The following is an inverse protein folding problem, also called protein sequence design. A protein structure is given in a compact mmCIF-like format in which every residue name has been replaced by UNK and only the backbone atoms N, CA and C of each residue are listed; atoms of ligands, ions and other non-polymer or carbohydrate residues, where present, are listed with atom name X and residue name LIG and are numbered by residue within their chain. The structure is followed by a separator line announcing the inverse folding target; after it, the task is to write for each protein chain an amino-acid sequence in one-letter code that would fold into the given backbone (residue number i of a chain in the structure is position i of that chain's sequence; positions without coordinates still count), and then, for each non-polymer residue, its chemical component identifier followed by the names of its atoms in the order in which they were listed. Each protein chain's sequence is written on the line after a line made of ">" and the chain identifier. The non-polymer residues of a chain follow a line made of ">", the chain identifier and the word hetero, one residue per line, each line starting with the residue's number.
data_IF_307390428798
#
_entry.id   IF_307390428798
#
_cell.length_a   1.000
_cell.length_b   1.000
_cell.length_c   1.000
_cell.angle_alpha   90.00
_cell.angle_beta   90.00
_cell.angle_gamma   90.00
#
_symmetry.space_group_name_H-M   'P 1'
#
loop_
_entity.id
_entity.type
_entity.pdbx_description
1 polymer ?
#
# COMPACT_ATOMS: atom_id res chain seq x y z
N UNK A 1 18.79 -70.35 -6.97
CA UNK A 1 18.08 -69.43 -7.60
C UNK A 1 18.01 -68.15 -6.68
N UNK A 2 18.77 -67.27 -6.99
CA UNK A 2 19.38 -66.20 -6.04
C UNK A 2 18.62 -64.75 -6.24
N UNK A 3 18.02 -64.44 -5.93
CA UNK A 3 16.99 -63.12 -5.66
C UNK A 3 17.55 -61.92 -5.23
N UNK A 4 18.13 -61.10 -6.11
CA UNK A 4 18.80 -59.74 -5.75
C UNK A 4 17.72 -59.18 -5.45
N UNK A 5 17.86 -58.49 -4.21
CA UNK A 5 16.72 -57.30 -4.11
C UNK A 5 18.35 -56.18 -4.16
N UNK A 6 17.58 -55.18 -5.52
CA UNK A 6 18.03 -53.79 -5.65
C UNK A 6 17.17 -52.44 -5.01
N UNK A 7 18.25 -52.58 -3.77
CA UNK A 7 18.18 -51.13 -3.02
C UNK A 7 17.85 -50.14 -4.00
N UNK A 8 16.41 -49.30 -3.80
CA UNK A 8 16.67 -47.78 -4.77
C UNK A 8 16.89 -47.07 -3.53
N UNK A 9 18.18 -46.38 -3.30
CA UNK A 9 18.44 -45.08 -3.08
C UNK A 9 17.68 -44.15 -3.33
N UNK A 10 16.64 -43.47 -2.79
CA UNK A 10 16.46 -42.14 -3.37
C UNK A 10 17.00 -41.17 -2.81
N UNK A 11 17.77 -40.33 -3.70
CA UNK A 11 18.29 -39.66 -3.57
C UNK A 11 17.49 -37.98 -2.84
N UNK A 12 17.33 -37.94 -1.72
CA UNK A 12 16.49 -36.41 -1.20
C UNK A 12 17.45 -35.47 -2.08
N UNK A 13 16.73 -34.76 -3.00
CA UNK A 13 17.34 -33.13 -3.73
C UNK A 13 16.88 -32.27 -2.59
N UNK A 14 18.45 -31.94 -2.19
CA UNK A 14 18.05 -31.32 -0.97
C UNK A 14 18.06 -29.82 -1.84
N UNK A 15 16.78 -28.93 -1.72
CA UNK A 15 16.21 -27.46 -2.54
C UNK A 15 17.79 -26.72 -1.69
N UNK A 16 17.59 -25.40 -2.35
CA UNK A 16 18.88 -24.44 -2.35
C UNK A 16 18.99 -24.06 -0.95
N UNK A 17 20.24 -24.67 -0.40
CA UNK A 17 20.49 -24.54 0.76
C UNK A 17 20.59 -23.01 0.86
N UNK A 18 19.83 -22.03 1.68
CA UNK A 18 20.23 -20.29 1.79
C UNK A 18 21.48 -20.67 2.73
N UNK A 19 22.23 -19.71 2.10
CA UNK A 19 23.37 -19.51 3.02
C UNK A 19 22.89 -18.70 4.38
N UNK A 20 23.90 -19.00 5.31
CA UNK A 20 23.44 -18.66 6.86
C UNK A 20 23.54 -17.02 6.69
N UNK A 21 22.48 -16.10 6.41
CA UNK A 21 22.72 -14.68 6.33
C UNK A 21 21.52 -14.12 5.96
N UNK A 22 20.60 -14.81 5.12
CA UNK A 22 19.57 -13.99 4.27
C UNK A 22 18.92 -13.36 5.30
N UNK A 23 18.79 -12.60 6.27
CA UNK A 23 18.45 -11.45 6.88
C UNK A 23 16.86 -11.38 6.82
N UNK A 24 15.94 -11.34 8.02
CA UNK A 24 14.79 -10.93 7.85
C UNK A 24 15.12 -9.53 8.00
N UNK A 25 14.43 -8.46 7.59
CA UNK A 25 14.74 -6.87 7.06
C UNK A 25 14.56 -6.67 8.62
N UNK A 26 15.94 -6.05 9.24
CA UNK A 26 15.62 -5.41 10.52
C UNK A 26 16.09 -3.81 10.16
N UNK A 27 15.60 -2.96 10.93
CA UNK A 27 15.94 -1.93 10.68
C UNK A 27 17.66 -1.18 10.58
N UNK A 28 18.17 -0.61 10.08
CA UNK A 28 19.76 -0.46 10.24
C UNK A 28 19.95 0.68 11.63
N UNK A 29 20.60 0.43 12.42
CA UNK A 29 20.60 1.26 13.29
C UNK A 29 22.60 1.49 12.51
N UNK A 30 22.49 3.14 12.59
CA UNK A 30 24.39 3.43 12.17
C UNK A 30 25.09 3.09 13.66
N UNK A 31 25.91 2.46 12.52
CA UNK A 31 27.10 2.20 13.64
C UNK A 31 28.69 2.51 12.68
N UNK A 32 29.10 3.49 12.63
CA UNK A 32 30.35 3.47 11.63
C UNK A 32 31.64 2.59 11.38
N UNK A 33 31.59 2.43 10.12
CA UNK A 33 33.15 1.93 10.27
C UNK A 33 33.38 1.89 8.37
N UNK A 34 34.62 2.88 8.44
CA UNK A 34 35.21 3.36 6.99
C UNK A 34 35.70 2.00 6.48
N UNK A 35 34.72 1.73 4.77
CA UNK A 35 36.18 1.75 3.82
C UNK A 35 35.21 2.20 2.70
N UNK A 36 36.48 2.72 2.07
CA UNK A 36 36.13 3.41 0.29
C UNK A 36 35.62 2.57 -0.62
N UNK A 37 34.97 3.66 -1.49
CA UNK A 37 33.65 2.80 -2.65
C UNK A 37 32.76 3.80 -3.00
N UNK A 38 32.85 4.68 -2.79
CA UNK A 38 32.02 5.66 -3.11
C UNK A 38 30.91 5.32 -4.38
N UNK A 39 29.50 4.72 -3.99
CA UNK A 39 28.29 4.87 -5.43
C UNK A 39 27.62 5.22 -4.51
N UNK A 40 27.29 6.65 -4.26
CA UNK A 40 26.06 7.51 -3.67
C UNK A 40 24.66 6.77 -4.33
N UNK A 41 24.17 6.18 -3.41
CA UNK A 41 22.64 5.42 -3.60
C UNK A 41 21.96 7.35 -3.63
N UNK A 42 20.61 7.34 -4.64
CA UNK A 42 20.20 8.59 -4.39
C UNK A 42 18.99 8.67 -3.42
N UNK A 43 19.64 9.72 -2.65
CA UNK A 43 18.83 9.76 -1.58
C UNK A 43 17.34 10.41 -2.18
N UNK A 44 15.92 9.73 -1.55
CA UNK A 44 14.56 10.66 -1.41
C UNK A 44 15.16 12.32 -1.08
N UNK A 45 14.62 13.00 -2.21
CA UNK A 45 14.61 14.31 -1.92
C UNK A 45 13.95 15.33 -1.04
N UNK A 46 14.28 15.20 0.49
CA UNK A 46 13.70 15.91 1.32
C UNK A 46 13.16 17.43 0.92
N UNK A 47 12.20 17.69 0.41
CA UNK A 47 12.27 18.83 0.82
C UNK A 47 12.21 20.12 1.37
N UNK A 48 13.28 19.85 2.37
CA UNK A 48 13.64 20.81 3.67
C UNK A 48 14.94 20.77 3.56
N UNK A 49 15.64 21.45 2.92
CA UNK A 49 17.14 21.99 2.43
C UNK A 49 17.08 23.09 4.07
N UNK A 50 17.51 22.90 5.26
CA UNK A 50 18.13 23.75 6.12
C UNK A 50 19.04 24.42 5.57
N UNK A 51 18.89 25.87 5.22
CA UNK A 51 19.68 26.50 5.04
C UNK A 51 20.60 26.94 5.87
N UNK A 52 22.22 26.85 6.01
CA UNK A 52 23.07 27.22 7.42
C UNK A 52 23.37 28.43 7.29
N UNK A 53 22.85 29.47 7.31
CA UNK A 53 23.46 30.29 7.15
C UNK A 53 22.55 31.69 7.69
N UNK A 54 21.82 31.62 9.06
CA UNK A 54 21.21 33.13 9.67
C UNK A 54 22.00 32.85 11.13
N UNK A 55 22.27 34.37 11.15
CA UNK A 55 23.11 35.13 12.16
C UNK A 55 22.55 34.53 13.54
N UNK A 56 23.49 34.48 14.76
CA UNK A 56 23.53 34.59 16.03
C UNK A 56 23.07 35.75 16.74
N UNK A 57 21.61 36.52 16.85
CA UNK A 57 21.17 37.67 17.16
C UNK A 57 19.89 36.96 18.34
N UNK A 58 20.73 37.31 19.77
CA UNK A 58 19.48 36.75 20.78
C UNK A 58 18.17 37.44 20.53
N UNK A 59 17.66 36.27 19.94
CA UNK A 59 15.60 36.60 20.08
C UNK A 59 15.58 35.10 20.69
N UNK A 60 14.78 35.62 21.81
CA UNK A 60 14.19 34.41 22.53
C UNK A 60 13.10 34.40 21.50
N UNK A 61 13.26 32.97 21.06
CA UNK A 61 12.95 32.00 19.89
C UNK A 61 11.74 31.12 20.85
N UNK A 62 10.20 31.64 20.99
CA UNK A 62 9.72 30.73 21.18
C UNK A 62 9.09 29.69 20.26
N UNK A 63 10.23 28.91 20.10
CA UNK A 63 9.55 27.19 19.33
C UNK A 63 8.39 26.88 19.79
N UNK A 64 6.96 27.46 19.72
CA UNK A 64 6.08 26.95 19.68
C UNK A 64 5.98 25.68 18.76
N UNK A 65 6.33 24.42 19.13
CA UNK A 65 6.25 22.92 18.18
C UNK A 65 4.25 23.22 18.22
N UNK A 66 4.09 23.67 16.82
CA UNK A 66 2.87 23.88 16.26
C UNK A 66 2.77 22.29 15.31
N UNK A 67 1.97 21.00 16.31
CA UNK A 67 1.78 20.24 15.30
C UNK A 67 1.00 20.32 14.07
N UNK A 68 1.41 19.80 12.78
CA UNK A 68 1.06 20.13 11.51
C UNK A 68 0.67 19.02 11.06
N UNK A 69 -0.57 18.71 11.28
CA UNK A 69 -0.97 17.21 10.34
C UNK A 69 -0.86 17.39 8.67
N UNK A 70 -1.07 16.76 7.94
CA UNK A 70 -1.27 16.50 6.70
C UNK A 70 -2.16 15.08 6.63
N UNK A 71 -2.84 15.32 5.79
CA UNK A 71 -4.02 14.51 4.83
C UNK A 71 -3.79 14.38 3.75
N UNK A 72 -3.27 13.01 2.90
CA UNK A 72 -3.73 13.08 1.32
C UNK A 72 -5.09 12.93 1.21
N UNK A 73 -5.70 13.56 0.28
CA UNK A 73 -7.60 12.82 0.23
C UNK A 73 -7.53 12.74 -1.06
N UNK A 74 -7.95 11.53 -1.99
CA UNK A 74 -8.53 11.59 -3.49
C UNK A 74 -9.70 11.47 -3.40
N UNK A 75 -10.23 12.13 -4.66
CA UNK A 75 -11.49 12.49 -4.38
C UNK A 75 -11.82 12.21 -5.96
N UNK A 76 -12.59 10.94 -6.25
CA UNK A 76 -12.49 9.95 -7.41
C UNK A 76 -13.89 9.37 -7.98
N UNK A 77 -14.51 10.01 -9.12
CA UNK A 77 -15.55 9.45 -9.47
C UNK A 77 -16.33 7.83 -9.26
N UNK A 78 -17.41 7.38 -9.89
CA UNK A 78 -17.35 6.34 -9.99
C UNK A 78 -16.81 4.92 -10.98
N UNK A 79 -16.00 5.78 -11.73
CA UNK A 79 -15.24 4.97 -12.54
C UNK A 79 -13.51 5.55 -12.22
N UNK A 80 -13.55 5.89 -10.73
CA UNK A 80 -12.25 5.99 -9.98
C UNK A 80 -11.76 7.19 -10.93
N UNK A 81 -11.91 7.81 -11.99
CA UNK A 81 -11.21 9.31 -12.30
C UNK A 81 -11.24 9.94 -10.83
N UNK A 82 -9.68 10.98 -10.82
CA UNK A 82 -9.79 12.01 -9.95
C UNK A 82 -10.63 12.89 -10.60
N UNK A 83 -11.24 13.80 -9.82
CA UNK A 83 -12.08 14.99 -9.75
C UNK A 83 -11.15 15.88 -9.31
N UNK A 84 -10.88 16.89 -10.11
CA UNK A 84 -9.65 18.24 -10.16
C UNK A 84 -10.79 19.43 -9.70
N UNK A 85 -10.08 20.63 -9.34
CA UNK A 85 -10.29 21.96 -9.18
C UNK A 85 -11.76 21.88 -8.28
N UNK A 86 -11.79 20.85 -7.06
CA UNK A 86 -12.35 21.16 -5.66
C UNK A 86 -11.59 22.56 -4.83
N UNK A 87 -12.58 23.68 -4.94
CA UNK A 87 -11.75 24.27 -4.17
C UNK A 87 -11.76 24.06 -2.45
N UNK A 88 -11.12 24.98 -1.60
CA UNK A 88 -10.29 24.50 -0.71
C UNK A 88 -11.33 24.79 0.49
N UNK A 89 -12.44 25.63 -0.25
CA UNK A 89 -13.29 26.03 1.18
C UNK A 89 -14.40 24.79 0.85
N UNK A 90 -14.61 23.67 0.36
CA UNK A 90 -15.65 23.16 -0.05
C UNK A 90 -15.15 21.24 1.19
N UNK A 91 -14.02 21.46 1.36
CA UNK A 91 -13.48 20.48 2.31
C UNK A 91 -13.56 20.43 3.65
N UNK A 92 -14.10 19.67 4.26
CA UNK A 92 -14.17 19.60 5.70
C UNK A 92 -13.81 18.11 6.22
N UNK A 93 -13.08 18.72 7.12
CA UNK A 93 -12.02 17.65 8.13
C UNK A 93 -12.39 17.79 9.44
N UNK A 94 -12.24 16.62 9.87
CA UNK A 94 -12.81 16.22 10.98
C UNK A 94 -12.17 15.42 11.87
N UNK A 95 -11.68 15.31 12.59
CA UNK A 95 -10.68 14.84 13.56
C UNK A 95 -11.56 14.68 15.28
N UNK A 96 -11.86 12.66 14.74
CA UNK A 96 -12.70 12.70 16.54
C UNK A 96 -13.93 12.92 16.28
N UNK A 97 -14.66 13.05 15.19
CA UNK A 97 -15.71 13.81 14.79
C UNK A 97 -15.91 15.97 15.73
N UNK A 98 -14.82 16.28 15.82
CA UNK A 98 -14.50 17.35 15.88
C UNK A 98 -14.01 18.24 14.35
N UNK A 99 -14.65 19.18 14.18
CA UNK A 99 -14.37 19.91 12.76
C UNK A 99 -12.96 20.68 13.18
N UNK A 100 -11.87 20.87 11.88
CA UNK A 100 -11.03 21.27 11.77
C UNK A 100 -10.75 21.84 11.43
N UNK A 101 -10.05 23.12 10.87
CA UNK A 101 -9.17 24.47 10.23
C UNK A 101 -8.47 24.26 9.72
N UNK A 102 -8.65 23.96 8.30
CA UNK A 102 -8.15 23.39 7.35
C UNK A 102 -7.12 25.11 6.91
N UNK A 103 -5.92 24.81 6.64
CA UNK A 103 -5.12 26.13 6.11
C UNK A 103 -4.35 26.09 4.98
N UNK A 104 -4.13 24.93 4.75
CA UNK A 104 -4.40 24.40 3.24
C UNK A 104 -4.36 23.67 2.43
N UNK A 105 -5.15 23.45 0.98
CA UNK A 105 -5.21 22.68 0.77
C UNK A 105 -4.53 22.75 -1.10
N UNK A 106 -3.31 21.81 -0.91
CA UNK A 106 -2.66 21.90 -2.30
C UNK A 106 -3.15 20.78 -3.26
N UNK A 107 -3.36 21.14 -4.69
CA UNK A 107 -3.32 19.80 -5.23
C UNK A 107 -1.81 19.75 -6.59
N UNK A 108 -1.35 18.43 -6.58
CA UNK A 108 -0.31 18.25 -7.53
C UNK A 108 0.08 16.88 -7.44
N UNK A 109 0.55 16.72 -8.69
CA UNK A 109 1.25 15.64 -8.81
C UNK A 109 2.57 15.28 -8.22
N UNK A 110 2.88 14.60 -8.10
CA UNK A 110 4.77 14.38 -7.47
C UNK A 110 4.66 12.53 -7.62
N UNK A 111 5.89 12.37 -7.81
CA UNK A 111 6.72 11.03 -8.14
C UNK A 111 6.28 10.21 -6.44
N UNK A 112 5.91 8.82 -6.80
CA UNK A 112 4.79 7.87 -5.79
C UNK A 112 6.61 6.68 -5.69
N UNK A 113 6.16 6.53 -4.10
CA UNK A 113 7.17 5.31 -3.67
C UNK A 113 6.18 4.35 -3.42
N UNK A 114 6.01 3.33 -4.27
CA UNK A 114 5.47 1.89 -4.11
C UNK A 114 5.89 0.48 -3.76
N UNK A 115 5.62 0.14 -2.80
CA UNK A 115 5.65 -1.57 -2.42
C UNK A 115 4.69 -2.30 -2.86
N UNK A 116 4.96 -3.27 -4.23
CA UNK A 116 4.11 -3.83 -4.63
C UNK A 116 4.47 -5.08 -3.55
N UNK A 117 3.63 -5.57 -3.16
CA UNK A 117 3.22 -7.13 -2.11
C UNK A 117 2.73 -8.25 -3.06
N UNK A 118 3.31 -9.15 -3.29
CA UNK A 118 2.81 -10.06 -4.41
C UNK A 118 2.50 -11.31 -4.04
N UNK A 119 1.33 -12.04 -3.61
CA UNK A 119 1.70 -13.39 -3.58
C UNK A 119 1.92 -14.55 -4.27
N UNK A 120 2.89 -15.21 -3.51
CA UNK A 120 3.48 -15.85 -4.42
C UNK A 120 3.43 -17.26 -3.93
N UNK A 121 2.17 -17.55 -3.71
CA UNK A 121 1.49 -19.03 -3.31
C UNK A 121 0.92 -19.43 -4.19
N UNK A 122 1.10 -21.13 -4.40
CA UNK A 122 0.62 -22.08 -5.29
C UNK A 122 -0.87 -22.64 -4.84
N UNK A 123 -1.41 -22.00 -4.05
CA UNK A 123 -2.57 -22.68 -3.38
C UNK A 123 -3.64 -22.73 -4.19
N UNK A 124 -3.97 -22.07 -5.31
CA UNK A 124 -5.03 -22.07 -6.10
C UNK A 124 -4.21 -22.67 -7.65
N UNK A 125 -3.08 -22.89 -7.76
CA UNK A 125 -2.32 -23.73 -9.39
C UNK A 125 -2.97 -24.90 -9.82
N UNK A 126 -3.64 -25.79 -8.72
CA UNK A 126 -4.13 -27.29 -8.88
C UNK A 126 -5.65 -26.82 -9.59
N UNK A 127 -6.03 -25.96 -8.89
CA UNK A 127 -7.45 -25.76 -9.88
C UNK A 127 -7.55 -24.60 -10.55
N UNK A 128 -6.40 -23.82 -10.75
CA UNK A 128 -6.44 -22.52 -11.52
C UNK A 128 -5.53 -21.69 -11.54
N UNK A 129 -4.27 -22.44 -13.29
CA UNK A 129 -3.39 -21.71 -13.35
C UNK A 129 -3.04 -20.99 -13.45
N UNK A 130 -4.45 -20.76 -14.04
CA UNK A 130 -4.72 -18.68 -14.51
C UNK A 130 -4.28 -17.87 -13.55
N UNK A 131 -4.80 -18.27 -12.14
CA UNK A 131 -4.55 -16.99 -11.03
C UNK A 131 -3.37 -16.84 -11.13
N UNK A 132 -2.42 -17.42 -11.47
CA UNK A 132 -1.10 -17.51 -11.52
C UNK A 132 -0.21 -16.28 -12.41
N UNK A 133 -0.74 -16.71 -13.58
CA UNK A 133 -0.75 -15.97 -14.73
C UNK A 133 -1.57 -14.64 -14.56
N UNK A 134 -2.08 -14.66 -13.86
CA UNK A 134 -3.16 -13.53 -13.86
C UNK A 134 -2.13 -12.51 -12.57
N UNK A 135 -2.00 -13.09 -11.58
CA UNK A 135 -0.86 -12.84 -11.00
C UNK A 135 0.34 -11.57 -11.53
N UNK A 136 1.08 -12.36 -12.37
CA UNK A 136 2.02 -11.93 -13.06
C UNK A 136 1.66 -11.07 -14.09
N UNK A 137 0.99 -11.30 -15.01
CA UNK A 137 0.29 -9.68 -15.63
C UNK A 137 -0.04 -8.62 -14.95
N UNK A 138 -1.05 -9.18 -14.02
CA UNK A 138 -1.10 -7.58 -13.03
C UNK A 138 0.54 -7.03 -12.43
N UNK A 139 1.32 -7.40 -11.95
CA UNK A 139 2.65 -7.21 -11.70
C UNK A 139 3.27 -6.36 -12.71
N UNK A 140 3.58 -7.20 -13.91
CA UNK A 140 4.09 -6.70 -14.98
C UNK A 140 3.33 -5.46 -15.91
N UNK A 141 2.08 -5.55 -16.05
CA UNK A 141 1.21 -4.52 -16.14
C UNK A 141 1.45 -2.90 -15.51
N UNK A 142 1.22 -3.02 -14.10
CA UNK A 142 1.19 -2.09 -13.14
C UNK A 142 3.04 -1.61 -12.94
N UNK A 143 3.79 -2.48 -13.13
CA UNK A 143 5.08 -1.65 -13.30
C UNK A 143 5.82 -0.57 -14.43
N UNK A 144 4.75 -1.43 -15.71
CA UNK A 144 5.50 -0.75 -17.11
C UNK A 144 4.46 0.42 -17.00
N UNK A 145 3.56 0.57 -16.15
CA UNK A 145 2.77 2.13 -16.49
C UNK A 145 3.65 3.03 -15.41
N UNK A 146 4.87 2.91 -14.46
CA UNK A 146 5.50 3.88 -13.55
C UNK A 146 6.52 4.73 -14.56
N UNK A 147 6.34 5.88 -13.97
CA UNK A 147 7.34 7.01 -14.54
C UNK A 147 8.89 6.90 -13.78
N UNK A 148 9.54 7.04 -14.43
CA UNK A 148 11.12 7.07 -14.45
C UNK A 148 11.20 7.80 -13.20
N UNK A 149 10.46 8.46 -12.32
CA UNK A 149 10.73 9.25 -11.09
C UNK A 149 10.55 8.39 -9.97
N UNK A 150 10.05 7.36 -10.54
CA UNK A 150 8.94 6.83 -9.17
C UNK A 150 9.71 5.70 -8.49
N UNK A 151 9.80 6.01 -7.24
CA UNK A 151 10.44 4.42 -6.32
C UNK A 151 9.60 3.24 -6.41
N UNK A 152 10.29 2.00 -6.64
CA UNK A 152 9.38 0.54 -6.64
C UNK A 152 10.10 -0.27 -5.67
N UNK A 153 9.62 -0.93 -4.81
CA UNK A 153 10.00 -2.26 -3.89
C UNK A 153 9.09 -3.58 -4.60
N UNK A 154 9.79 -4.73 -4.19
CA UNK A 154 9.13 -5.53 -4.81
C UNK A 154 9.35 -6.53 -3.80
N UNK A 155 7.91 -6.80 -3.22
CA UNK A 155 7.98 -8.32 -1.79
C UNK A 155 7.34 -9.07 -2.00
N UNK A 156 7.54 -9.92 -2.31
CA UNK A 156 6.92 -11.90 -2.59
C UNK A 156 6.31 -12.09 -0.92
N UNK A 157 5.50 -13.24 -0.84
CA UNK A 157 5.19 -13.19 -0.03
C UNK A 157 4.43 -14.66 -0.41
N UNK A 158 4.88 -15.77 0.61
CA UNK A 158 4.61 -17.21 0.71
C UNK A 158 4.33 -17.80 2.13
N UNK A 159 4.80 -18.54 2.59
CA UNK A 159 4.78 -18.83 3.83
C UNK A 159 5.93 -18.06 4.92
N UNK A 160 6.38 -16.82 4.10
CA UNK A 160 7.46 -16.46 4.48
C UNK A 160 7.45 -14.71 3.50
N UNK A 161 7.43 -13.94 3.66
CA UNK A 161 8.24 -12.46 2.91
C UNK A 161 9.22 -12.20 2.59
N UNK A 162 9.42 -12.31 1.85
CA UNK A 162 10.73 -11.77 0.37
C UNK A 162 10.88 -10.80 0.13
N UNK A 163 11.81 -9.50 0.05
CA UNK A 163 12.35 -8.88 -0.82
C UNK A 163 12.74 -9.30 -2.25
N UNK A 164 12.32 -8.97 -3.16
CA UNK A 164 13.01 -9.22 -4.40
C UNK A 164 13.79 -8.08 -5.21
N UNK A 165 13.24 -6.95 -4.74
CA UNK A 165 13.70 -5.77 -4.65
C UNK A 165 13.52 -4.64 -4.08
N UNK A 166 14.51 -3.87 -3.01
CA UNK A 166 14.36 -2.87 -2.83
C UNK A 166 14.21 -1.43 -3.41
N UNK A 167 13.54 -0.39 -3.14
CA UNK A 167 13.06 0.41 -3.22
C UNK A 167 14.00 0.99 -4.25
N UNK A 168 13.70 1.64 -5.61
CA UNK A 168 14.76 1.62 -6.77
C UNK A 168 13.62 2.59 -8.03
N UNK A 169 14.63 3.16 -8.25
CA UNK A 169 13.54 3.99 -9.87
C UNK A 169 14.48 3.20 -10.63
N UNK A 170 15.13 2.23 -10.90
CA UNK A 170 16.52 1.67 -11.64
C UNK A 170 15.09 0.33 -12.27
N UNK A 171 14.35 0.38 -13.46
CA UNK A 171 13.64 -0.54 -14.30
C UNK A 171 14.09 -1.28 -14.11
N UNK A 172 15.17 -1.42 -14.47
CA UNK A 172 16.38 -3.13 -14.51
C UNK A 172 16.24 -3.75 -13.37
N UNK A 173 16.26 -3.20 -12.22
CA UNK A 173 16.37 -4.19 -10.94
C UNK A 173 14.87 -4.70 -10.74
N UNK A 174 13.92 -3.58 -11.15
CA UNK A 174 12.30 -4.02 -10.76
C UNK A 174 12.10 -5.23 -11.76
N UNK A 175 12.42 -4.97 -12.89
CA UNK A 175 12.57 -6.11 -14.12
C UNK A 175 13.05 -8.10 -13.49
N UNK A 176 14.51 -7.47 -12.61
CA UNK A 176 15.36 -8.62 -12.48
C UNK A 176 14.13 -9.41 -11.07
N UNK A 177 13.50 -8.41 -10.30
CA UNK A 177 12.99 -8.52 -9.13
C UNK A 177 11.36 -9.24 -9.80
N UNK A 178 10.85 -9.01 -10.51
CA UNK A 178 9.74 -9.55 -11.45
C UNK A 178 9.63 -11.05 -11.75
N UNK A 179 11.56 -11.05 -12.66
CA UNK A 179 11.98 -12.82 -12.98
C UNK A 179 12.19 -13.02 -11.82
N UNK A 180 12.07 -12.96 -10.95
CA UNK A 180 12.72 -14.22 -9.64
C UNK A 180 11.03 -14.51 -9.81
N UNK A 181 10.07 -14.36 -9.61
CA UNK A 181 8.38 -14.67 -9.49
C UNK A 181 8.02 -16.04 -10.67
N UNK A 182 8.92 -16.66 -10.98
CA UNK A 182 8.85 -18.00 -11.84
C UNK A 182 7.72 -19.35 -11.55
N UNK A 183 8.23 -19.94 -10.25
CA UNK A 183 7.08 -20.93 -9.89
C UNK A 183 6.90 -20.84 -8.66
N UNK A 184 5.81 -20.28 -7.93
CA UNK A 184 5.51 -20.72 -6.63
C UNK A 184 5.54 -22.08 -5.92
N UNK A 185 6.59 -22.45 -4.88
CA UNK A 185 6.77 -23.97 -4.05
C UNK A 185 5.34 -23.88 -3.03
N UNK A 186 5.00 -22.88 -2.15
CA UNK A 186 4.80 -23.71 -1.21
C UNK A 186 2.83 -23.16 -1.40
N UNK A 187 2.28 -23.35 -0.65
CA UNK A 187 0.43 -23.27 -0.51
C UNK A 187 -0.04 -22.34 0.23
N UNK A 188 0.78 -22.01 1.38
CA UNK A 188 0.38 -21.38 2.16
C UNK A 188 1.05 -19.75 1.81
N UNK A 189 0.01 -18.70 2.74
CA UNK A 189 0.53 -17.48 2.60
C UNK A 189 0.26 -16.66 3.72
N UNK A 190 0.93 -15.84 4.07
CA UNK A 190 1.16 -14.86 5.33
C UNK A 190 0.89 -13.73 5.03
N UNK A 191 -0.08 -13.49 4.70
CA UNK A 191 -0.77 -11.67 4.14
C UNK A 191 -0.39 -10.98 4.98
N UNK A 192 -0.70 -11.39 6.05
CA UNK A 192 -1.20 -10.29 7.58
C UNK A 192 0.24 -9.94 7.92
N UNK A 193 1.38 -11.16 7.83
CA UNK A 193 2.38 -10.66 8.38
C UNK A 193 3.49 -9.69 7.18
N UNK A 194 3.23 -9.96 6.15
CA UNK A 194 3.80 -9.45 4.63
C UNK A 194 3.59 -8.04 4.60
N UNK A 195 1.92 -7.33 4.91
CA UNK A 195 1.24 -6.72 4.40
C UNK A 195 2.18 -5.42 5.77
N UNK A 196 2.01 -6.00 7.11
CA UNK A 196 2.23 -5.14 8.75
C UNK A 196 3.69 -5.03 8.15
N UNK A 197 4.54 -5.72 7.78
CA UNK A 197 6.43 -5.24 7.78
C UNK A 197 6.85 -4.60 6.67
N UNK A 198 5.60 -4.55 5.76
CA UNK A 198 6.07 -3.39 4.45
C UNK A 198 5.30 -2.37 4.88
N UNK A 199 4.07 -2.03 5.74
CA UNK A 199 3.69 -1.21 6.52
C UNK A 199 4.65 -0.20 6.92
N UNK A 200 5.43 -1.17 8.12
CA UNK A 200 6.10 -0.63 9.30
C UNK A 200 7.54 0.14 8.88
N UNK A 201 8.09 -0.61 7.50
CA UNK A 201 9.19 -0.16 6.93
C UNK A 201 8.53 1.57 6.06
N UNK A 202 7.57 1.70 5.31
CA UNK A 202 6.85 2.55 4.67
C UNK A 202 6.71 3.59 6.06
N UNK A 203 6.64 3.43 6.82
CA UNK A 203 6.17 4.48 7.72
C UNK A 203 6.87 5.73 7.60
N UNK A 204 7.94 5.24 7.77
CA UNK A 204 9.02 6.79 7.61
C UNK A 204 9.33 7.19 6.39
N UNK A 205 8.87 6.68 5.21
CA UNK A 205 9.23 7.35 4.13
C UNK A 205 8.08 8.38 4.12
N UNK A 206 8.85 9.37 3.65
CA UNK A 206 8.21 10.82 3.45
C UNK A 206 7.70 11.41 1.61
N UNK A 207 6.45 11.69 1.60
CA UNK A 207 5.85 12.00 0.56
C UNK A 207 5.01 11.16 0.03
N UNK A 208 4.67 10.88 -1.08
CA UNK A 208 3.61 10.01 -1.46
C UNK A 208 3.91 8.70 -1.71
N UNK A 209 3.19 7.79 -0.90
CA UNK A 209 3.53 6.31 -0.61
C UNK A 209 2.55 5.12 -1.12
N UNK A 210 2.42 4.28 -1.39
CA UNK A 210 1.58 3.42 -1.18
C UNK A 210 2.09 1.90 -1.64
N UNK A 211 1.39 0.76 -0.66
CA UNK A 211 1.46 -0.35 -0.99
C UNK A 211 0.32 -0.87 -2.14
N UNK A 212 1.24 -1.62 -3.09
CA UNK A 212 -0.06 -2.44 -4.24
C UNK A 212 0.01 -3.65 -3.88
N UNK A 213 -1.05 -4.20 -3.03
CA UNK A 213 -1.51 -5.29 -2.48
C UNK A 213 -1.61 -6.43 -4.30
N UNK A 214 -1.50 -7.29 -4.55
CA UNK A 214 -1.74 -8.33 -5.34
C UNK A 214 -2.00 -9.88 -4.97
N UNK A 215 -3.11 -10.16 -4.48
CA UNK A 215 -3.39 -10.94 -3.53
C UNK A 215 -5.02 -12.21 -3.42
N UNK A 216 -4.73 -13.10 -3.60
CA UNK A 216 -6.08 -13.73 -2.93
C UNK A 216 -7.11 -13.22 -1.95
N UNK A 217 -6.52 -12.66 -1.08
CA UNK A 217 -6.75 -11.94 0.00
C UNK A 217 -7.08 -13.08 1.43
N UNK A 218 -6.36 -14.62 1.19
CA UNK A 218 -6.76 -15.44 1.75
C UNK A 218 -5.33 -15.46 2.68
N UNK A 219 -5.56 -15.37 3.92
CA UNK A 219 -4.31 -15.42 4.68
C UNK A 219 -4.66 -16.97 5.69
N UNK A 220 -3.19 -17.72 5.54
CA UNK A 220 -3.02 -19.19 6.05
C UNK A 220 -1.97 -19.28 7.11
N UNK A 221 -1.04 -17.69 7.31
CA UNK A 221 -0.03 -18.60 8.32
C UNK A 221 0.47 -17.76 8.68
N UNK A 222 0.23 -16.53 8.88
CA UNK A 222 0.61 -15.25 9.71
C UNK A 222 0.42 -15.85 11.20
N UNK A 223 1.27 -15.02 11.86
CA UNK A 223 1.52 -14.93 13.07
C UNK A 223 0.63 -13.86 13.59
N UNK A 224 0.06 -12.83 13.10
CA UNK A 224 -0.89 -11.69 13.52
C UNK A 224 -1.96 -12.32 13.00
N UNK A 225 -3.10 -11.88 13.62
CA UNK A 225 -4.17 -12.16 13.46
C UNK A 225 -5.04 -11.04 12.45
N UNK A 226 -6.04 -10.77 12.05
CA UNK A 226 -6.97 -10.13 10.98
C UNK A 226 -6.80 -8.65 12.14
N UNK A 227 -7.69 -9.06 13.37
CA UNK A 227 -7.88 -7.90 13.83
C UNK A 227 -6.25 -6.63 14.52
N UNK A 228 -5.34 -7.49 14.99
CA UNK A 228 -3.96 -7.19 15.22
C UNK A 228 -3.57 -6.54 13.74
N UNK A 229 -3.72 -7.27 12.84
CA UNK A 229 -3.00 -6.53 11.40
C UNK A 229 -3.70 -5.30 11.50
N UNK A 230 -4.91 -5.13 10.52
CA UNK A 230 -5.76 -3.96 10.80
C UNK A 230 -5.23 -2.78 11.22
N UNK A 231 -5.56 -2.96 13.04
CA UNK A 231 -4.64 -2.11 14.01
C UNK A 231 -3.11 -1.51 13.63
N UNK A 232 -2.72 -2.42 13.40
CA UNK A 232 -1.29 -2.02 12.98
C UNK A 232 -0.89 -1.61 11.62
N UNK A 233 -1.61 -1.51 10.25
CA UNK A 233 -2.12 -1.08 9.09
C UNK A 233 -3.02 0.69 9.61
N UNK A 234 -3.82 0.80 9.69
CA UNK A 234 -4.15 2.25 10.48
C UNK A 234 -2.65 3.08 11.16
N UNK A 235 -2.28 2.40 12.11
CA UNK A 235 -1.08 3.10 12.48
C UNK A 235 0.06 3.52 11.89
N UNK A 236 0.27 2.35 11.09
CA UNK A 236 1.64 2.41 10.42
C UNK A 236 1.05 3.85 8.82
N UNK A 237 -0.24 4.02 8.83
CA UNK A 237 -1.28 5.36 7.95
C UNK A 237 -0.63 4.78 6.50
N UNK A 238 -0.03 3.89 5.64
CA UNK A 238 0.36 3.78 4.56
C UNK A 238 -0.75 2.82 3.50
N UNK A 239 -1.28 3.68 2.62
CA UNK A 239 -2.58 3.60 1.79
C UNK A 239 -2.44 2.42 0.97
N UNK A 240 -3.16 1.26 1.26
CA UNK A 240 -3.18 0.39 0.46
C UNK A 240 -3.93 0.13 -0.96
N UNK A 241 -3.74 -0.08 -1.83
CA UNK A 241 -4.45 -0.64 -2.65
C UNK A 241 -4.32 -1.74 -3.20
N UNK A 242 -5.53 -2.79 -3.26
CA UNK A 242 -5.25 -4.08 -2.88
C UNK A 242 -6.45 -4.35 -4.48
N UNK A 243 -5.31 -5.34 -5.29
CA UNK A 243 -6.10 -6.17 -6.88
C UNK A 243 -6.47 -7.42 -6.18
N UNK A 244 -7.93 -7.82 -5.75
CA UNK A 244 -7.89 -9.37 -5.36
C UNK A 244 -7.70 -10.77 -6.62
N UNK A 245 -7.67 -11.11 -6.68
CA UNK A 245 -7.17 -11.93 -8.01
C UNK A 245 -8.11 -13.53 -8.03
N UNK A 246 -8.85 -13.12 -7.10
CA UNK A 246 -9.97 -14.58 -7.11
C UNK A 246 -11.69 -14.31 -7.99
N UNK A 247 -11.71 -12.93 -8.14
CA UNK A 247 -13.15 -12.77 -8.65
C UNK A 247 -13.37 -13.43 -9.96
N UNK A 248 -12.45 -13.98 -11.00
CA UNK A 248 -12.75 -14.37 -12.09
C UNK A 248 -12.36 -15.99 -11.58
N UNK A 249 -12.01 -16.42 -10.91
CA UNK A 249 -11.92 -18.18 -10.68
C UNK A 249 -12.93 -18.24 -9.60
N UNK A 250 -14.02 -17.54 -8.79
CA UNK A 250 -15.13 -17.11 -8.61
C UNK A 250 -16.20 -17.46 -9.05
N UNK A 251 -16.11 -16.88 -10.14
CA UNK A 251 -17.14 -16.52 -11.35
C UNK A 251 -17.16 -17.82 -12.23
N UNK A 252 -15.74 -18.25 -12.88
CA UNK A 252 -15.61 -19.42 -13.30
C UNK A 252 -16.49 -20.92 -12.21
N UNK A 253 -16.10 -20.91 -11.28
CA UNK A 253 -16.53 -21.60 -10.08
C UNK A 253 -18.11 -21.93 -9.92
N UNK A 254 -18.53 -20.67 -9.71
CA UNK A 254 -20.03 -20.44 -9.79
C UNK A 254 -20.96 -20.94 -10.74
N UNK A 255 -20.65 -20.60 -12.03
CA UNK A 255 -21.01 -21.33 -13.51
C UNK A 255 -20.87 -22.59 -13.72
N UNK A 256 -19.88 -23.29 -13.02
CA UNK A 256 -19.83 -24.83 -13.10
C UNK A 256 -20.76 -25.46 -11.69
N UNK A 257 -21.13 -24.66 -11.47
CA UNK A 257 -22.83 -24.85 -10.34
C UNK A 257 -21.63 -25.70 -9.15
N UNK A 258 -20.60 -25.12 -8.65
CA UNK A 258 -19.60 -25.03 -7.74
C UNK A 258 -20.18 -23.88 -6.53
N UNK A 259 -20.82 -24.26 -5.59
CA UNK A 259 -21.08 -23.66 -4.11
C UNK A 259 -20.67 -23.71 -3.38
N UNK A 260 -20.66 -23.46 -2.15
CA UNK A 260 -20.47 -23.96 -1.08
C UNK A 260 -19.62 -22.88 0.15
N UNK A 261 -18.87 -23.59 1.03
CA UNK A 261 -17.87 -23.43 1.88
C UNK A 261 -16.57 -22.49 0.87
N UNK A 262 -16.22 -22.43 -0.16
CA UNK A 262 -15.26 -21.92 -0.51
C UNK A 262 -15.68 -20.41 -1.15
N UNK A 263 -17.07 -20.55 -1.36
CA UNK A 263 -17.36 -19.20 -1.53
C UNK A 263 -17.50 -17.97 -0.81
N UNK A 264 -17.86 -18.71 0.93
CA UNK A 264 -17.65 -17.40 2.17
C UNK A 264 -16.43 -17.60 2.16
N UNK A 265 -15.29 -18.25 1.84
CA UNK A 265 -13.62 -18.20 2.25
C UNK A 265 -13.37 -17.03 1.22
N UNK A 266 -13.81 -16.91 0.05
CA UNK A 266 -13.80 -16.07 -1.19
C UNK A 266 -14.04 -14.14 -0.60
N UNK A 267 -15.67 -14.37 -0.14
CA UNK A 267 -16.15 -13.71 0.11
C UNK A 267 -15.54 -12.68 1.79
N UNK A 268 -14.83 -13.73 2.37
CA UNK A 268 -14.02 -13.07 3.88
C UNK A 268 -12.83 -12.60 2.78
N UNK A 269 -12.52 -13.13 2.18
CA UNK A 269 -10.98 -12.92 1.65
C UNK A 269 -11.38 -10.88 1.01
N UNK A 270 -11.91 -10.85 0.20
CA UNK A 270 -12.64 -9.80 -0.55
C UNK A 270 -13.36 -9.04 0.18
N UNK A 271 -13.73 -9.18 1.60
CA UNK A 271 -14.12 -7.94 2.57
C UNK A 271 -12.74 -7.79 3.55
N UNK A 272 -12.20 -8.77 3.35
CA UNK A 272 -10.49 -8.20 4.00
C UNK A 272 -9.85 -7.23 3.64
N UNK A 273 -9.73 -7.51 2.00
CA UNK A 273 -9.11 -6.63 1.50
C UNK A 273 -9.80 -5.12 1.07
N UNK A 274 -10.87 -4.71 1.45
CA UNK A 274 -11.54 -3.97 1.14
C UNK A 274 -11.28 -3.27 2.57
N UNK A 275 -11.23 -4.01 3.69
CA UNK A 275 -11.48 -3.30 5.05
C UNK A 275 -9.92 -2.60 5.21
N UNK A 276 -8.78 -3.38 4.81
CA UNK A 276 -7.53 -2.77 4.77
C UNK A 276 -7.18 -1.77 4.26
N UNK A 277 -8.03 -1.81 2.60
CA UNK A 277 -7.52 -0.19 1.60
C UNK A 277 -8.92 0.66 2.50
N UNK A 278 -9.98 0.67 2.43
CA UNK A 278 -10.89 1.51 3.02
C UNK A 278 -9.96 2.34 4.39
N UNK A 279 -9.29 1.21 5.45
CA UNK A 279 -9.30 1.90 6.62
C UNK A 279 -7.95 2.39 6.35
N UNK A 280 -7.21 1.98 5.73
CA UNK A 280 -6.03 3.24 5.32
C UNK A 280 -5.82 4.06 4.71
N UNK A 281 -6.66 4.00 3.28
CA UNK A 281 -6.83 5.32 2.25
C UNK A 281 -6.18 5.14 1.28
N UNK A 282 -6.68 3.72 0.80
CA UNK A 282 -6.21 3.25 -0.59
C UNK A 282 -7.87 2.56 -1.09
N UNK A 283 -7.83 1.62 -2.21
CA UNK A 283 -8.88 1.52 -2.74
C UNK A 283 -8.72 -0.17 -3.19
N UNK A 284 -9.88 -0.80 -3.37
CA UNK A 284 -9.75 -2.17 -3.46
C UNK A 284 -10.22 -3.08 -4.76
N UNK A 285 -9.80 -3.49 -5.81
CA UNK A 285 -10.39 -3.76 -7.24
C UNK A 285 -10.33 -5.26 -7.05
N UNK A 286 -11.78 -5.93 -7.83
CA UNK A 286 -11.60 -7.51 -8.57
C UNK A 286 -11.71 -7.32 -9.85
N UNK A 287 -10.75 -7.55 -10.30
CA UNK A 287 -10.75 -7.63 -12.22
C UNK A 287 -11.48 -8.89 -12.27
N UNK A 288 -12.88 -8.90 -12.90
CA UNK A 288 -13.53 -10.05 -13.47
C UNK A 288 -12.43 -10.67 -14.55
N UNK A 289 -11.69 -10.02 -15.59
CA UNK A 289 -11.16 -10.46 -16.68
C UNK A 289 -10.18 -9.57 -17.09
N UNK A 290 -9.28 -9.77 -17.66
CA UNK A 290 -8.03 -8.99 -18.51
C UNK A 290 -7.61 -8.04 -19.01
N UNK A 291 -9.42 -7.50 -19.68
CA UNK A 291 -9.58 -6.06 -20.34
C UNK A 291 -9.87 -5.19 -19.21
N UNK A 292 -10.04 -5.68 -17.97
CA UNK A 292 -10.14 -4.28 -16.69
C UNK A 292 -9.20 -4.03 -16.42
N UNK A 293 -7.49 -4.59 -16.44
CA UNK A 293 -6.33 -4.09 -16.22
C UNK A 293 -5.89 -2.79 -16.13
N UNK A 294 -6.00 -2.93 -17.49
CA UNK A 294 -5.81 -1.03 -17.90
C UNK A 294 -6.29 0.30 -17.19
N UNK A 295 -7.78 -0.32 -17.15
CA UNK A 295 -8.52 0.79 -16.61
C UNK A 295 -8.32 0.87 -14.92
N UNK A 296 -7.84 -0.30 -14.25
CA UNK A 296 -7.39 -0.41 -13.35
C UNK A 296 -6.23 0.10 -12.61
N UNK A 297 -5.62 0.05 -13.70
CA UNK A 297 -3.93 0.78 -13.89
C UNK A 297 -4.11 2.24 -13.86
N UNK A 298 -4.86 2.94 -14.48
CA UNK A 298 -5.49 4.01 -14.50
C UNK A 298 -5.90 4.76 -13.27
N UNK A 299 -6.74 4.00 -12.66
CA UNK A 299 -7.44 4.53 -11.66
C UNK A 299 -6.50 4.42 -10.67
N UNK A 300 -5.34 3.66 -11.09
CA UNK A 300 -4.48 3.80 -9.10
C UNK A 300 -3.35 4.66 -9.81
N UNK A 301 -2.99 5.38 -10.64
CA UNK A 301 -2.49 6.55 -11.01
C UNK A 301 -3.20 7.48 -10.97
N UNK A 302 -3.93 7.64 -11.29
CA UNK A 302 -4.81 9.01 -10.87
C UNK A 302 -5.30 8.85 -8.89
N UNK A 303 -5.53 7.68 -8.73
CA UNK A 303 -5.59 8.08 -7.02
C UNK A 303 -4.33 8.51 -6.50
N UNK A 304 -3.22 7.83 -6.86
CA UNK A 304 -2.05 8.10 -6.25
C UNK A 304 -1.48 9.49 -6.59
N UNK A 305 -1.04 9.52 -7.72
CA UNK A 305 -0.92 10.97 -8.16
C UNK A 305 -0.92 12.13 -8.14
N UNK A 306 -2.90 11.98 -8.28
CA UNK A 306 -3.64 13.39 -7.82
C UNK A 306 -4.19 13.32 -6.64
N UNK A 307 -3.52 13.87 -5.84
CA UNK A 307 -4.32 14.25 -4.46
C UNK A 307 -4.51 15.65 -4.12
N UNK A 308 -5.45 16.06 -3.40
CA UNK A 308 -5.38 17.17 -2.60
C UNK A 308 -4.76 16.92 -0.96
N UNK A 309 -3.89 17.84 -1.00
CA UNK A 309 -3.03 18.02 0.47
C UNK A 309 -3.48 18.42 1.22
N UNK A 310 -4.44 17.92 2.33
CA UNK A 310 -4.91 18.76 3.57
C UNK A 310 -4.25 19.09 4.49
N UNK A 311 -3.70 20.52 4.68
CA UNK A 311 -2.58 20.34 6.05
C UNK A 311 -3.39 21.82 6.86
N UNK A 312 -3.56 20.85 8.04
CA UNK A 312 -4.43 21.79 9.33
C UNK A 312 -3.28 21.60 10.79
N UNK A 313 -3.79 22.30 11.23
CA UNK A 313 -3.58 22.47 12.94
C UNK A 313 -4.22 21.59 13.94
N UNK A 314 -4.44 20.44 14.94
CA UNK A 314 -5.11 19.52 15.36
C UNK A 314 -5.55 20.36 16.47
N UNK A 315 -6.92 20.28 16.78
CA UNK A 315 -7.87 21.34 18.14
C UNK A 315 -6.71 20.37 19.08
N UNK A 316 -7.29 19.42 19.17
CA UNK A 316 -5.93 18.20 20.23
C UNK A 316 -5.12 18.45 19.94
N UNK A 317 -4.61 18.97 21.08
CA UNK A 317 -2.86 19.00 21.08
C UNK A 317 -1.93 18.05 22.23
N UNK A 318 -2.60 17.18 22.51
CA UNK A 318 -2.19 15.78 23.41
C UNK A 318 -1.44 14.99 22.86
N UNK A 319 -0.06 14.55 23.31
CA UNK A 319 0.75 13.97 23.09
C UNK A 319 0.61 12.78 23.58
N UNK A 320 -0.36 11.94 23.52
CA UNK A 320 -0.81 11.07 24.64
C UNK A 320 -0.69 9.41 23.51
N UNK A 321 0.10 9.45 22.44
CA UNK A 321 0.50 8.59 21.27
C UNK A 321 -0.87 7.64 20.60
N UNK A 322 -1.92 8.41 21.19
CA UNK A 322 -3.77 7.33 20.92
C UNK A 322 -3.86 7.52 19.28
N UNK A 323 -4.85 7.28 19.23
CA UNK A 323 -5.12 7.27 17.59
C UNK A 323 -6.38 7.59 17.39
N UNK A 324 -6.41 9.34 16.22
CA UNK A 324 -6.81 10.22 15.86
C UNK A 324 -7.86 10.12 14.42
N UNK A 325 -9.04 9.83 14.73
CA UNK A 325 -10.10 9.20 13.71
C UNK A 325 -10.02 10.40 12.66
N UNK A 326 -9.68 10.65 11.80
CA UNK A 326 -9.40 11.64 10.48
C UNK A 326 -11.33 10.65 9.52
N UNK A 327 -11.83 11.74 9.29
CA UNK A 327 -12.74 11.73 8.12
C UNK A 327 -12.86 13.07 7.35
N UNK A 328 -12.75 13.12 6.14
CA UNK A 328 -13.05 14.30 5.07
C UNK A 328 -13.74 13.92 4.35
N UNK A 329 -14.93 14.93 3.94
CA UNK A 329 -15.88 15.02 3.25
C UNK A 329 -15.88 16.25 2.61
N UNK A 330 -16.36 15.96 1.44
CA UNK A 330 -17.18 17.51 0.35
C UNK A 330 -18.46 17.81 1.08
N UNK A 331 -18.18 19.36 0.78
CA UNK A 331 -19.92 20.07 1.28
C UNK A 331 -20.02 21.00 0.73
N UNK A 332 -20.94 21.99 1.17
CA UNK A 332 -21.19 23.23 0.34
C UNK A 332 -21.07 24.15 2.07
N UNK A 333 -20.23 25.18 1.41
CA UNK A 333 -19.69 25.50 3.15
C UNK A 333 -20.78 26.72 3.51
N UNK A 334 -21.71 26.97 2.54
CA UNK A 334 -22.93 27.73 2.90
C UNK A 334 -24.09 27.01 4.01
N UNK A 335 -24.49 26.08 3.07
CA UNK A 335 -25.60 24.44 3.50
C UNK A 335 -25.25 23.83 4.66
N UNK A 336 -23.37 23.32 4.71
CA UNK A 336 -23.07 22.21 5.31
C UNK A 336 -23.46 20.95 4.47
N UNK A 337 -24.27 21.01 3.94
CA UNK A 337 -25.04 19.72 2.99
C UNK A 337 -23.60 19.52 2.06
N UNK A 338 -23.81 17.69 1.30
CA UNK A 338 -22.68 17.02 0.70
C UNK A 338 -22.40 17.99 -0.77
N UNK A 339 -21.05 18.16 -0.94
CA UNK A 339 -21.20 19.18 -2.21
C UNK A 339 -21.94 18.30 -3.70
N UNK A 340 -22.61 18.70 -4.42
CA UNK A 340 -22.92 17.89 -5.82
C UNK A 340 -22.04 18.50 -6.67
N UNK A 341 -21.27 17.66 -7.12
CA UNK A 341 -19.85 17.42 -8.32
C UNK A 341 -20.54 16.92 -9.68
N UNK A 342 -20.13 18.14 -10.36
CA UNK A 342 -20.70 17.99 -11.70
C UNK A 342 -20.00 18.02 -12.83
N UNK A 343 -20.25 17.24 -13.81
CA UNK A 343 -19.16 17.21 -14.74
C UNK A 343 -19.52 18.04 -15.70
N UNK A 344 -18.71 17.92 -16.83
CA UNK A 344 -18.34 19.81 -18.18
C UNK A 344 -19.45 19.66 -18.58
N UNK A 345 -20.63 18.65 -18.62
CA UNK A 345 -21.76 19.30 -19.28
C UNK A 345 -23.06 19.36 -18.28
N UNK A 346 -22.81 19.87 -17.05
CA UNK A 346 -23.36 19.91 -15.85
C UNK A 346 -24.41 18.67 -15.19
N UNK A 347 -23.79 17.56 -15.58
CA UNK A 347 -24.58 16.62 -14.80
C UNK A 347 -24.04 16.04 -13.72
N UNK A 348 -25.35 15.85 -13.01
CA UNK A 348 -23.65 15.44 -11.34
C UNK A 348 -23.30 14.05 -11.32
N UNK A 349 -22.06 14.09 -11.04
CA UNK A 349 -20.99 12.69 -10.78
C UNK A 349 -21.25 12.65 -9.43
N UNK A 350 -21.94 10.81 -8.83
CA UNK A 350 -21.06 10.42 -7.87
C UNK A 350 -20.04 10.31 -8.02
N UNK A 351 -19.21 10.36 -6.42
CA UNK A 351 -18.08 10.41 -6.36
C UNK A 351 -17.67 9.76 -4.71
N UNK A 352 -16.79 9.30 -4.52
CA UNK A 352 -15.92 9.04 -3.45
C UNK A 352 -15.01 10.39 -2.47
N UNK A 353 -14.64 10.27 -1.57
CA UNK A 353 -13.30 10.83 -0.66
C UNK A 353 -12.80 9.59 -0.30
N UNK A 354 -11.20 9.22 -0.64
CA UNK A 354 -10.63 8.45 -0.32
C UNK A 354 -9.81 8.98 0.46
N UNK A 355 -9.10 8.78 1.85
CA UNK A 355 -8.22 9.40 2.88
C UNK A 355 -8.31 8.43 4.00
N UNK A 356 -6.91 8.31 4.44
CA UNK A 356 -6.56 7.68 5.37
C UNK A 356 -7.52 7.75 6.48
N UNK A 357 -8.10 6.45 7.35
CA UNK A 357 -9.60 6.64 8.68
C UNK A 357 -8.62 7.50 9.54
N UNK A 358 -7.30 7.55 9.77
CA UNK A 358 -7.16 8.20 10.87
C UNK A 358 -5.28 8.87 10.73
N UNK A 359 -4.89 8.92 12.08
CA UNK A 359 -3.35 8.66 12.19
C UNK A 359 -2.96 8.53 14.29
N UNK A 360 -1.79 8.27 14.29
CA UNK A 360 -1.21 8.27 16.03
C UNK A 360 -0.12 9.50 16.37
N UNK A 361 -1.46 9.94 17.25
CA UNK A 361 -0.88 11.43 17.66
C UNK A 361 0.96 11.24 18.29
N UNK A 362 1.72 12.19 18.44
CA UNK A 362 2.80 12.04 18.74
C UNK A 362 3.12 11.68 20.15
N UNK A 363 3.72 10.83 21.12
CA UNK A 363 4.48 10.79 22.28
C UNK A 363 4.76 11.79 23.20
N UNK A 364 4.59 12.56 24.16
CA UNK A 364 5.57 13.09 24.72
C UNK A 364 6.75 12.68 24.96
N UNK A 365 7.92 13.18 24.53
CA UNK A 365 9.61 12.07 24.93
C UNK A 365 9.52 12.97 26.33
N UNK A 366 9.57 11.73 26.76
CA UNK A 366 10.07 11.96 28.85
C UNK A 366 11.64 12.60 29.10
#
# INVERSE_FOLDING_TARGET
>A
MILLVASLLIGQTQGPMKEPGATVARPRTTTDSTSTGDTELPKIPSKLKKDPQLNKGDVARFQTDVDIVTIDAAVIDNRGHFIPGIPAGNFRLLEDNVPQKIRKVDVGEAPMTIAMVIEFSNRFQRYYSAAWFQTLQLAWGFASTLKPEDYTAIVAYDMRSEILTDFTTDRSKIREGLDRLKIPAFSEANMFDALTDTADRMSDIEGRKAILLIASGIDTFSKLTYDKTRKKLQEAGVPIYAIGIMQMQREMAQARGMSGAAEIEFLQADNELKTFAKETGGAAYFPRFQGEYPGIFQMLHQALRNQYVLTYQPSNTTHDGAFRKIKVELVNPATNEPLPVKDEKGKPIKYQVIAKSGYKAPRAVE
#
